data_IF_892279555498
#
_entry.id   IF_892279555498
#
_cell.length_a   1.000
_cell.length_b   1.000
_cell.length_c   1.000
_cell.angle_alpha   90.00
_cell.angle_beta   90.00
_cell.angle_gamma   90.00
#
_symmetry.space_group_name_H-M   'P 1'
#
loop_
_entity.id
_entity.type
_entity.pdbx_description
1 polymer ?
#
# COMPACT_ATOMS: atom_id res chain seq x y z
N UNK A 1 -18.92 -15.14 68.39
CA UNK A 1 -19.60 -15.69 67.47
C UNK A 1 -19.86 -14.46 65.70
N UNK A 2 -18.73 -14.80 64.88
CA UNK A 2 -18.57 -13.26 64.29
C UNK A 2 -18.97 -13.94 62.49
N UNK A 3 -19.96 -13.35 62.04
CA UNK A 3 -20.36 -13.55 60.83
C UNK A 3 -20.16 -12.45 60.21
N UNK A 4 -18.82 -13.09 58.90
CA UNK A 4 -17.87 -12.33 58.16
C UNK A 4 -18.56 -12.66 57.18
N UNK A 5 -19.52 -11.68 56.56
CA UNK A 5 -20.14 -11.84 54.92
C UNK A 5 -18.84 -11.67 54.17
N UNK A 6 -18.54 -12.57 53.63
CA UNK A 6 -17.79 -12.49 52.04
C UNK A 6 -18.55 -11.48 51.02
N UNK A 7 -17.51 -9.77 50.69
CA UNK A 7 -18.40 -9.40 49.75
C UNK A 7 -18.03 -10.01 48.41
N UNK A 8 -18.48 -11.01 47.53
CA UNK A 8 -17.99 -10.72 46.11
C UNK A 8 -17.94 -9.65 45.28
N UNK A 9 -16.91 -9.27 45.42
CA UNK A 9 -16.41 -8.17 44.24
C UNK A 9 -16.88 -8.83 43.08
N UNK A 10 -17.94 -8.28 42.51
CA UNK A 10 -18.14 -8.17 40.97
C UNK A 10 -17.39 -7.13 40.18
N UNK A 11 -15.80 -7.84 39.50
CA UNK A 11 -15.13 -7.44 38.45
C UNK A 11 -15.81 -6.86 37.19
N UNK A 12 -15.76 -5.65 37.05
CA UNK A 12 -16.58 -4.81 36.09
C UNK A 12 -15.75 -5.30 34.83
N UNK A 13 -16.32 -6.24 33.76
CA UNK A 13 -15.51 -6.61 32.27
C UNK A 13 -15.88 -5.16 31.59
N UNK A 14 -14.64 -4.13 31.87
CA UNK A 14 -14.61 -3.60 31.00
C UNK A 14 -14.69 -3.51 28.95
N UNK A 15 -15.63 -3.46 28.30
CA UNK A 15 -15.70 -4.04 26.83
C UNK A 15 -14.23 -3.77 26.25
N UNK A 16 -13.44 -4.62 25.76
CA UNK A 16 -12.10 -4.31 24.44
C UNK A 16 -12.64 -3.76 23.34
N UNK A 17 -11.53 -2.38 23.68
CA UNK A 17 -11.87 -2.15 21.98
C UNK A 17 -11.39 -2.96 21.10
N UNK A 18 -12.77 -3.33 19.67
CA UNK A 18 -12.36 -3.89 18.56
C UNK A 18 -11.09 -3.73 17.99
N UNK A 19 -10.10 -4.55 17.44
CA UNK A 19 -9.00 -4.46 16.78
C UNK A 19 -9.34 -4.23 15.38
N UNK A 20 -8.60 -3.34 14.59
CA UNK A 20 -8.71 -3.03 13.17
C UNK A 20 -9.11 -4.49 12.01
N UNK A 21 -9.00 -5.85 12.47
CA UNK A 21 -9.11 -6.71 11.91
C UNK A 21 -10.50 -7.65 12.17
N UNK A 22 -10.65 -7.46 14.06
CA UNK A 22 -12.49 -7.52 13.91
C UNK A 22 -13.11 -6.66 13.26
N UNK A 23 -13.47 -5.44 13.23
CA UNK A 23 -13.90 -4.16 12.47
C UNK A 23 -14.05 -4.95 10.77
N UNK A 24 -12.85 -5.01 10.26
CA UNK A 24 -12.79 -5.42 8.70
C UNK A 24 -13.77 -6.33 9.06
N UNK A 25 -13.69 -7.69 9.70
CA UNK A 25 -14.15 -8.90 8.90
C UNK A 25 -15.82 -8.60 9.60
N UNK A 26 -16.19 -7.93 10.71
CA UNK A 26 -17.36 -7.46 10.59
C UNK A 26 -18.29 -7.09 9.96
N UNK A 27 -17.50 -5.90 8.78
CA UNK A 27 -17.84 -5.93 7.87
C UNK A 27 -18.49 -5.87 6.78
N UNK A 28 -16.86 -7.24 6.51
CA UNK A 28 -17.06 -7.93 5.45
C UNK A 28 -18.36 -9.05 6.09
N UNK A 29 -18.77 -9.39 6.92
CA UNK A 29 -20.20 -10.17 7.43
C UNK A 29 -21.28 -9.12 6.66
N UNK A 30 -21.29 -8.38 7.32
CA UNK A 30 -22.38 -7.01 6.84
C UNK A 30 -22.81 -7.01 5.60
N UNK A 31 -21.64 -7.02 4.73
CA UNK A 31 -21.13 -6.79 3.44
C UNK A 31 -22.11 -8.30 2.64
N UNK A 32 -21.76 -9.26 3.00
CA UNK A 32 -22.39 -10.57 2.52
C UNK A 32 -24.18 -10.69 3.48
N UNK A 33 -23.83 -10.13 4.06
CA UNK A 33 -25.70 -10.03 3.86
C UNK A 33 -26.82 -9.00 3.69
N UNK A 34 -25.40 -8.04 2.17
CA UNK A 34 -26.21 -7.56 1.35
C UNK A 34 -26.14 -5.75 2.06
N UNK A 35 -25.92 -5.49 3.13
CA UNK A 35 -25.64 -4.00 3.68
C UNK A 35 -24.13 -3.25 2.21
N UNK A 36 -24.84 -2.77 1.73
CA UNK A 36 -23.24 -1.99 0.87
C UNK A 36 -22.99 -0.70 1.20
N UNK A 37 -23.74 -0.44 2.70
CA UNK A 37 -22.77 0.95 3.37
C UNK A 37 -22.08 0.57 4.26
N UNK A 38 -21.84 -0.47 4.78
CA UNK A 38 -20.58 -1.55 5.09
C UNK A 38 -19.68 -1.28 3.94
N UNK A 39 -19.84 -1.35 3.36
CA UNK A 39 -18.41 -1.43 2.17
C UNK A 39 -18.04 -0.22 2.03
N UNK A 40 -18.91 0.75 1.44
CA UNK A 40 -18.28 2.06 1.83
C UNK A 40 -17.65 2.31 3.04
N UNK A 41 -17.61 1.86 4.50
CA UNK A 41 -17.40 1.91 5.87
C UNK A 41 -15.96 1.82 5.85
N UNK A 42 -16.09 -0.14 4.92
CA UNK A 42 -14.69 -0.83 4.95
C UNK A 42 -13.77 -0.11 3.82
N UNK A 43 -14.18 0.48 2.65
CA UNK A 43 -13.07 0.99 1.73
C UNK A 43 -12.65 2.66 2.02
N UNK A 44 -13.27 3.30 2.73
CA UNK A 44 -13.31 4.87 2.90
C UNK A 44 -11.66 4.81 3.55
N UNK A 45 -11.68 4.30 4.70
CA UNK A 45 -9.98 4.58 4.90
C UNK A 45 -8.82 4.43 4.36
N UNK A 46 -9.06 3.55 2.91
CA UNK A 46 -8.03 2.93 1.86
C UNK A 46 -8.14 3.89 1.04
N UNK A 47 -8.96 4.78 0.21
CA UNK A 47 -9.18 5.32 -0.77
C UNK A 47 -8.13 6.29 -0.88
N UNK A 48 -7.28 7.40 0.08
CA UNK A 48 -6.86 8.09 0.29
C UNK A 48 -5.22 7.54 -0.23
N UNK A 49 -4.89 6.35 0.36
CA UNK A 49 -3.52 5.82 0.42
C UNK A 49 -3.67 5.16 -0.95
N UNK A 50 -4.67 4.30 -1.52
CA UNK A 50 -4.84 4.00 -2.52
C UNK A 50 -4.28 4.97 -4.07
N UNK A 51 -5.16 6.24 -3.91
CA UNK A 51 -5.04 7.28 -4.90
C UNK A 51 -3.22 7.45 -4.82
N UNK A 52 -3.02 8.20 -3.50
CA UNK A 52 -1.38 7.86 -3.40
C UNK A 52 -0.80 7.17 -4.43
N UNK A 53 -1.24 5.87 -4.52
CA UNK A 53 -0.37 4.84 -5.03
C UNK A 53 -0.10 5.11 -6.53
N UNK A 54 -1.83 5.09 -6.53
CA UNK A 54 -1.96 5.37 -8.83
C UNK A 54 -0.97 6.31 -8.96
N UNK A 55 -1.50 7.85 -7.90
CA UNK A 55 -0.54 9.12 -8.56
C UNK A 55 1.05 8.61 -8.56
N UNK A 56 1.68 8.21 -7.87
CA UNK A 56 2.86 7.95 -7.69
C UNK A 56 3.59 6.93 -8.55
N UNK A 57 2.84 6.16 -9.06
CA UNK A 57 2.79 5.14 -10.56
C UNK A 57 2.57 5.60 -12.10
N UNK A 58 1.39 6.63 -11.86
CA UNK A 58 0.74 7.10 -12.88
C UNK A 58 1.17 8.54 -13.46
N UNK A 59 1.44 9.34 -12.46
CA UNK A 59 1.98 10.52 -12.45
C UNK A 59 1.00 11.35 -12.94
N UNK A 60 -0.09 11.34 -13.02
CA UNK A 60 -1.52 11.98 -13.43
C UNK A 60 -2.40 11.88 -12.36
N UNK A 61 -3.61 12.95 -12.11
CA UNK A 61 -4.71 12.92 -10.95
C UNK A 61 -5.64 12.54 -11.35
N UNK A 62 -5.98 12.31 -12.32
CA UNK A 62 -7.20 12.41 -12.95
C UNK A 62 -7.30 10.77 -13.74
N UNK A 63 -6.16 10.46 -13.97
CA UNK A 63 -6.20 8.82 -14.41
C UNK A 63 -6.11 8.41 -12.79
N UNK A 64 -5.15 8.86 -12.07
CA UNK A 64 -5.26 7.93 -10.52
C UNK A 64 -6.66 8.00 -9.98
N UNK A 65 -7.31 8.84 -10.14
CA UNK A 65 -9.10 8.99 -9.39
C UNK A 65 -9.43 8.13 -10.20
N UNK A 66 -9.42 7.85 -11.61
CA UNK A 66 -10.49 6.50 -12.03
C UNK A 66 -10.12 5.63 -11.90
N UNK A 67 -8.82 5.12 -12.08
CA UNK A 67 -8.04 4.03 -11.42
C UNK A 67 -8.38 3.25 -9.61
N UNK A 68 -8.51 4.55 -8.76
CA UNK A 68 -8.88 3.91 -7.52
C UNK A 68 -10.37 3.74 -7.58
N UNK A 69 -11.11 4.54 -8.27
CA UNK A 69 -12.77 4.59 -8.44
C UNK A 69 -13.29 3.15 -9.06
N UNK A 70 -12.43 2.78 -10.26
CA UNK A 70 -12.29 1.56 -10.92
C UNK A 70 -11.82 0.32 -10.48
N UNK A 71 -10.98 0.14 -9.36
CA UNK A 71 -10.60 -0.47 -8.17
C UNK A 71 -11.33 -0.99 -7.50
N UNK A 72 -12.21 0.37 -6.52
CA UNK A 72 -13.23 0.23 -5.84
C UNK A 72 -14.94 -0.19 -6.26
N UNK A 73 -15.29 -0.16 -7.51
CA UNK A 73 -15.89 -0.77 -8.23
C UNK A 73 -15.69 -2.10 -8.17
N UNK A 74 -14.59 -2.26 -8.84
CA UNK A 74 -14.67 -3.92 -9.08
C UNK A 74 -14.52 -4.14 -7.46
N UNK A 75 -13.88 -4.15 -6.50
CA UNK A 75 -13.96 -4.22 -5.51
C UNK A 75 -15.40 -5.05 -5.22
N UNK A 76 -16.21 -4.02 -4.97
CA UNK A 76 -17.72 -4.53 -4.82
C UNK A 76 -18.33 -5.38 -5.80
N UNK A 77 -17.85 -5.43 -6.82
CA UNK A 77 -18.59 -6.31 -7.04
C UNK A 77 -18.22 -8.11 -6.69
N UNK A 78 -16.78 -8.42 -6.78
CA UNK A 78 -16.12 -9.47 -6.36
C UNK A 78 -15.59 -9.37 -4.75
N UNK A 79 -16.61 -8.79 -3.77
CA UNK A 79 -16.00 -8.37 -2.48
C UNK A 79 -16.71 -10.21 -1.71
N UNK A 80 -18.05 -10.27 -1.94
CA UNK A 80 -19.24 -10.91 -1.69
C UNK A 80 -17.63 -12.67 -1.58
N UNK A 81 -16.78 -12.27 -2.85
CA UNK A 81 -16.38 -13.90 -2.48
C UNK A 81 -15.34 -14.09 -2.15
N UNK A 82 -14.59 -12.97 -1.53
CA UNK A 82 -13.41 -12.61 -0.78
C UNK A 82 -12.99 -13.92 0.17
N UNK A 83 -12.30 -14.23 0.08
CA UNK A 83 -11.80 -15.51 1.26
C UNK A 83 -10.92 -15.03 2.22
N UNK A 84 -10.98 -13.85 2.46
CA UNK A 84 -10.17 -13.47 3.40
C UNK A 84 -8.51 -13.94 3.89
N UNK A 85 -8.20 -14.13 2.86
CA UNK A 85 -6.36 -15.16 2.85
C UNK A 85 -5.55 -13.76 2.76
N UNK A 86 -5.82 -12.61 2.49
CA UNK A 86 -5.41 -11.21 2.66
C UNK A 86 -6.48 -10.55 3.46
N UNK A 87 -5.69 -8.93 4.03
CA UNK A 87 -6.88 -7.51 4.38
C UNK A 87 -7.03 -7.51 2.94
N UNK A 88 -8.46 -7.12 2.96
CA UNK A 88 -9.09 -6.11 2.21
C UNK A 88 -8.36 -5.24 1.70
N UNK A 89 -7.60 -4.49 2.48
CA UNK A 89 -6.81 -3.21 1.99
C UNK A 89 -5.38 -4.01 1.05
N UNK A 90 -4.68 -4.77 1.28
CA UNK A 90 -3.96 -5.76 0.23
C UNK A 90 -4.40 -6.24 -0.66
N UNK A 91 -5.55 -6.55 -0.80
CA UNK A 91 -6.08 -7.10 -2.32
C UNK A 91 -6.61 -5.81 -3.26
N UNK A 92 -7.33 -5.25 -2.69
CA UNK A 92 -7.81 -3.24 -3.47
C UNK A 92 -6.21 -2.79 -3.95
N UNK A 93 -5.24 -2.78 -2.91
CA UNK A 93 -3.54 -2.39 -3.49
C UNK A 93 -3.02 -3.37 -4.39
N UNK A 94 -3.84 -4.46 -4.55
CA UNK A 94 -3.03 -5.27 -5.69
C UNK A 94 -3.85 -4.79 -7.11
N UNK A 95 -5.62 -4.69 -6.89
CA UNK A 95 -6.01 -4.30 -8.37
C UNK A 95 -5.64 -2.68 -8.61
N UNK A 96 -5.28 -1.68 -7.50
CA UNK A 96 -4.68 -0.53 -7.74
C UNK A 96 -3.57 -0.70 -8.78
N UNK A 97 -2.44 -1.53 -8.08
CA UNK A 97 -1.29 -1.31 -9.03
C UNK A 97 -1.54 -2.24 -10.02
N UNK A 98 -1.88 -3.35 -10.53
CA UNK A 98 -2.50 -4.30 -11.88
C UNK A 98 -2.84 -3.22 -12.78
N UNK A 99 -3.99 -2.16 -12.27
CA UNK A 99 -4.58 -1.35 -13.44
C UNK A 99 -3.87 -0.16 -13.72
N UNK A 100 -2.68 0.19 -13.01
CA UNK A 100 -1.71 1.42 -12.95
C UNK A 100 -0.70 0.62 -14.02
N UNK A 101 -0.26 -0.55 -14.00
CA UNK A 101 0.61 -1.30 -15.04
C UNK A 101 0.27 -1.53 -16.39
N UNK A 102 -1.33 -1.81 -16.35
CA UNK A 102 -1.94 -1.92 -17.79
C UNK A 102 -2.52 -0.29 -18.67
N UNK A 103 -2.47 0.69 -17.84
CA UNK A 103 -2.53 1.85 -17.98
C UNK A 103 -1.47 2.30 -18.65
N UNK A 104 -0.13 2.20 -18.16
CA UNK A 104 1.22 2.56 -18.65
C UNK A 104 1.20 2.00 -19.57
N UNK A 105 1.43 0.06 -19.65
CA UNK A 105 1.73 -0.12 -20.67
C UNK A 105 1.09 -0.01 -22.17
N UNK A 106 -0.49 0.69 -22.07
CA UNK A 106 -1.34 1.14 -23.22
C UNK A 106 -0.97 2.50 -23.63
N UNK A 107 -0.55 3.03 -22.49
CA UNK A 107 0.17 4.62 -22.89
C UNK A 107 1.53 3.90 -23.96
N UNK A 108 2.58 3.27 -23.48
CA UNK A 108 3.80 2.68 -23.99
C UNK A 108 3.28 2.51 -25.77
N UNK A 109 2.48 1.45 -25.94
CA UNK A 109 2.30 0.94 -26.74
C UNK A 109 1.45 1.95 -27.93
N UNK A 110 0.51 2.87 -27.44
CA UNK A 110 -0.35 3.87 -27.79
C UNK A 110 1.75 4.35 -28.66
N UNK A 111 2.30 4.86 -27.61
CA UNK A 111 3.40 5.79 -28.32
C UNK A 111 4.25 5.09 -29.13
N UNK A 112 4.75 3.90 -29.54
CA UNK A 112 5.40 3.16 -30.25
C UNK A 112 4.44 2.84 -31.62
N UNK A 113 3.14 3.10 -31.72
CA UNK A 113 2.22 2.92 -32.80
C UNK A 113 2.27 4.00 -33.16
N UNK A 114 2.61 5.29 -32.47
CA UNK A 114 2.43 6.89 -33.06
C UNK A 114 3.53 7.16 -34.23
N UNK A 115 4.26 6.71 -34.50
CA UNK A 115 5.39 7.03 -35.22
C UNK A 115 5.18 8.50 -36.04
N UNK A 116 4.86 9.40 -35.61
CA UNK A 116 5.02 10.74 -36.15
C UNK A 116 5.54 11.61 -35.04
N UNK A 117 6.78 12.34 -35.19
CA UNK A 117 7.10 13.07 -33.99
C UNK A 117 6.53 14.37 -33.67
N UNK A 118 5.98 13.93 -32.38
CA UNK A 118 5.95 15.31 -31.12
C UNK A 118 6.72 14.73 -29.76
N UNK A 119 7.51 15.04 -29.69
CA UNK A 119 8.60 15.42 -28.35
C UNK A 119 7.82 15.70 -27.52
N UNK A 120 6.53 14.88 -26.67
CA UNK A 120 6.07 15.55 -25.65
C UNK A 120 6.61 15.37 -24.55
N UNK A 121 7.34 16.52 -24.04
CA UNK A 121 8.17 16.79 -23.11
C UNK A 121 6.64 16.52 -21.83
N UNK A 122 6.93 15.66 -21.18
CA UNK A 122 6.53 15.54 -20.13
C UNK A 122 6.55 16.69 -19.08
N UNK A 123 5.92 17.87 -19.35
CA UNK A 123 5.85 18.81 -18.33
C UNK A 123 5.19 18.31 -16.70
N UNK A 124 6.51 18.18 -16.27
CA UNK A 124 6.00 18.52 -14.46
C UNK A 124 5.63 19.15 -14.05
N UNK A 125 3.99 19.04 -14.43
CA UNK A 125 2.78 19.76 -13.65
C UNK A 125 2.13 19.02 -12.38
N UNK A 126 3.04 19.03 -11.56
CA UNK A 126 3.09 18.79 -10.06
C UNK A 126 1.36 18.93 -9.78
N UNK A 127 1.03 17.48 -9.93
CA UNK A 127 -0.02 17.07 -9.46
C UNK A 127 -0.81 17.23 -7.85
N UNK A 128 -1.16 18.00 -7.54
CA UNK A 128 -2.53 18.33 -6.44
C UNK A 128 -1.63 17.24 -4.96
N UNK A 129 -2.16 18.30 -4.21
CA UNK A 129 -1.52 17.56 -2.77
C UNK A 129 -0.56 16.86 -1.99
N UNK A 130 0.59 17.14 -2.11
CA UNK A 130 1.68 17.98 -1.41
C UNK A 130 1.74 18.52 -0.50
N UNK A 131 0.90 17.64 0.81
CA UNK A 131 1.03 18.79 1.75
C UNK A 131 2.92 18.29 2.28
N UNK A 132 3.73 19.06 1.58
CA UNK A 132 5.03 19.26 1.75
C UNK A 132 5.38 18.61 3.20
N UNK A 133 5.24 17.46 3.86
CA UNK A 133 5.92 17.46 5.25
C UNK A 133 7.02 17.58 4.78
N UNK A 134 7.76 18.48 5.34
CA UNK A 134 9.00 18.95 6.01
C UNK A 134 9.98 17.45 6.28
N UNK A 135 10.31 16.52 5.14
CA UNK A 135 11.24 15.22 5.76
C UNK A 135 12.68 16.42 6.22
N UNK A 136 12.79 15.29 6.77
CA UNK A 136 14.83 15.60 7.61
C UNK A 136 15.20 15.31 6.65
N UNK A 137 16.87 16.30 6.44
CA UNK A 137 17.45 15.56 4.86
C UNK A 137 17.93 14.78 5.22
N UNK A 138 18.34 13.59 6.30
CA UNK A 138 18.54 12.53 6.37
C UNK A 138 17.47 11.47 5.91
N UNK A 139 16.22 11.88 5.95
CA UNK A 139 14.87 11.21 5.03
C UNK A 139 14.72 11.28 3.55
N UNK A 140 15.22 12.81 3.21
CA UNK A 140 14.89 12.99 1.75
C UNK A 140 16.08 11.98 0.98
N UNK A 141 17.35 12.31 1.70
CA UNK A 141 18.53 11.24 1.26
C UNK A 141 18.46 9.93 1.33
N UNK A 142 17.99 9.25 2.34
CA UNK A 142 17.68 7.80 2.21
C UNK A 142 16.05 7.79 1.09
N UNK A 143 15.28 8.11 0.65
CA UNK A 143 14.21 8.46 -0.22
C UNK A 143 15.16 8.34 -1.45
N UNK A 144 16.06 9.09 -1.83
CA UNK A 144 16.44 9.30 -3.06
C UNK A 144 17.48 7.94 -3.58
N UNK A 145 18.25 7.63 -2.32
CA UNK A 145 18.69 6.20 -2.74
C UNK A 145 18.16 5.12 -3.15
N UNK A 146 16.88 5.04 -1.98
CA UNK A 146 15.51 4.21 -2.94
C UNK A 146 14.85 4.48 -3.56
N UNK A 147 15.27 5.65 -4.61
CA UNK A 147 14.88 5.66 -6.23
C UNK A 147 15.78 5.13 -7.14
N UNK A 148 17.15 5.41 -6.20
CA UNK A 148 18.26 4.89 -7.62
C UNK A 148 18.24 3.35 -7.58
N UNK A 149 17.05 2.24 -6.60
CA UNK A 149 17.34 0.95 -6.62
C UNK A 149 16.85 0.61 -7.83
N UNK A 150 16.84 -0.40 -8.99
CA UNK A 150 15.85 -0.98 -9.77
C UNK A 150 14.46 -1.05 -9.74
N UNK A 151 13.69 -1.29 -10.29
CA UNK A 151 12.02 -1.19 -9.79
C UNK A 151 11.65 -1.90 -8.88
N UNK A 152 12.37 -3.42 -9.25
CA UNK A 152 12.17 -4.62 -8.46
C UNK A 152 12.59 -5.06 -7.30
N UNK A 153 13.49 -3.97 -6.81
CA UNK A 153 13.92 -4.09 -5.15
C UNK A 153 13.61 -3.22 -4.98
N UNK A 154 13.04 -1.75 -5.44
CA UNK A 154 12.57 -0.43 -4.93
C UNK A 154 10.90 -0.86 -4.38
N UNK A 155 10.47 -1.78 -5.18
CA UNK A 155 8.90 -2.14 -5.00
C UNK A 155 8.84 -2.93 -3.73
N UNK A 156 9.74 -3.98 -3.47
CA UNK A 156 9.66 -4.68 -2.08
C UNK A 156 10.35 -4.01 -0.67
N UNK A 157 10.98 -2.62 -0.98
CA UNK A 157 11.06 -2.00 0.11
C UNK A 157 9.61 -1.00 0.37
N UNK A 158 9.21 -0.48 -0.73
CA UNK A 158 7.87 0.09 -0.80
C UNK A 158 6.86 -0.35 0.17
N UNK A 159 6.59 -1.59 -0.51
CA UNK A 159 5.73 -2.60 0.07
C UNK A 159 5.64 -3.40 1.85
N UNK A 160 7.44 -3.55 2.28
CA UNK A 160 7.52 -3.77 3.39
C UNK A 160 7.57 -2.81 4.49
N UNK A 161 8.29 -1.42 3.99
CA UNK A 161 8.67 -0.27 5.04
C UNK A 161 7.65 0.71 4.90
N UNK A 162 6.83 1.26 3.78
CA UNK A 162 6.09 2.21 3.81
C UNK A 162 4.25 1.75 3.86
N UNK A 163 4.26 0.41 2.97
CA UNK A 163 2.95 -0.26 3.44
C UNK A 163 2.83 -1.12 4.35
N UNK A 164 3.63 -1.41 4.89
CA UNK A 164 4.11 -2.41 6.33
C UNK A 164 3.43 -3.72 6.07
N UNK A 165 3.58 -4.04 4.60
CA UNK A 165 2.79 -5.62 4.50
C UNK A 165 4.20 -7.01 4.73
N UNK A 166 3.28 -7.55 5.35
CA UNK A 166 3.80 -8.77 5.52
C UNK A 166 4.78 -9.71 4.30
N UNK A 167 5.69 -10.76 4.35
CA UNK A 167 6.13 -11.08 3.13
C UNK A 167 5.24 -12.17 2.52
N UNK A 168 4.17 -12.18 3.30
CA UNK A 168 2.99 -13.09 2.09
C UNK A 168 2.21 -12.34 1.46
N UNK A 169 1.48 -10.98 1.59
CA UNK A 169 1.15 -9.97 1.40
C UNK A 169 1.76 -9.35 0.38
N UNK A 170 3.29 -9.71 0.27
CA UNK A 170 4.19 -8.35 -0.72
C UNK A 170 4.14 -9.82 -1.82
N UNK A 171 4.66 -10.96 -1.88
CA UNK A 171 4.28 -12.17 -2.19
C UNK A 171 3.11 -12.51 -2.82
N UNK A 172 1.81 -12.20 -2.93
CA UNK A 172 0.85 -12.05 -3.61
C UNK A 172 0.41 -10.76 -4.07
N UNK A 173 1.24 -9.39 -3.54
CA UNK A 173 0.77 -8.36 -4.45
C UNK A 173 1.47 -8.50 -6.06
N UNK A 174 2.79 -9.05 -5.83
CA UNK A 174 4.20 -9.37 -6.80
C UNK A 174 3.59 -10.59 -7.87
N UNK A 175 2.58 -11.25 -7.21
CA UNK A 175 2.13 -12.96 -8.01
C UNK A 175 3.75 -13.15 -7.91
N UNK A 176 4.62 -13.78 -7.32
CA UNK A 176 5.48 -14.66 -6.51
C UNK A 176 5.70 -15.23 -5.32
N UNK A 177 6.79 -15.88 -5.26
CA UNK A 177 6.84 -16.57 -4.00
C UNK A 177 7.19 -15.57 -3.17
N UNK A 178 7.01 -15.98 -1.70
CA UNK A 178 7.87 -15.49 -0.71
C UNK A 178 9.42 -15.57 -0.17
N UNK A 179 10.06 -16.73 -0.93
CA UNK A 179 11.21 -16.93 -1.00
C UNK A 179 12.41 -15.55 -2.36
N UNK A 180 11.11 -15.61 -2.95
CA UNK A 180 11.83 -13.71 -4.15
C UNK A 180 11.78 -12.60 -3.38
N UNK A 181 10.76 -12.52 -2.43
CA UNK A 181 10.50 -11.67 -1.55
C UNK A 181 11.58 -11.06 -0.79
N UNK A 182 11.93 -12.42 -0.02
CA UNK A 182 12.94 -11.96 0.50
C UNK A 182 14.44 -11.98 0.25
N UNK A 183 14.46 -12.93 -0.49
CA UNK A 183 16.14 -12.27 -1.35
C UNK A 183 16.17 -11.19 -2.17
N UNK A 184 14.98 -10.54 -3.19
CA UNK A 184 14.62 -9.21 -3.13
C UNK A 184 14.74 -8.25 -2.37
N UNK A 185 14.37 -8.01 -1.17
CA UNK A 185 14.40 -7.52 0.22
C UNK A 185 15.92 -7.81 0.66
N UNK A 186 16.62 -8.44 0.31
CA UNK A 186 18.11 -8.66 0.96
C UNK A 186 19.05 -7.97 0.28
N UNK A 187 19.06 -8.40 -1.34
CA UNK A 187 19.70 -7.55 -2.20
C UNK A 187 19.45 -6.15 -2.20
N UNK A 188 18.02 -5.87 -2.13
CA UNK A 188 18.09 -4.26 -1.60
C UNK A 188 18.53 -3.53 -0.92
N UNK A 189 18.78 -3.92 0.51
CA UNK A 189 19.30 -3.89 1.69
C UNK A 189 20.79 -3.74 0.98
N UNK A 190 21.36 -4.56 0.76
CA UNK A 190 22.77 -4.78 0.48
C UNK A 190 23.86 -3.37 -0.62
N UNK A 191 22.18 -3.46 -1.54
CA UNK A 191 22.39 -1.94 -2.93
C UNK A 191 22.03 -0.60 -1.58
N UNK A 192 21.40 -0.77 -1.02
CA UNK A 192 21.19 0.81 -0.34
C UNK A 192 22.37 0.83 0.77
N UNK A 193 23.34 -0.30 1.36
CA UNK A 193 24.11 -0.18 1.88
C UNK A 193 25.42 0.74 1.34
N UNK A 194 25.30 -0.30 0.01
CA UNK A 194 26.84 0.45 -0.87
C UNK A 194 26.72 1.33 -1.31
N UNK A 195 25.33 1.79 -1.96
CA UNK A 195 24.82 3.14 -2.80
C UNK A 195 25.29 4.20 -1.35
N UNK A 196 24.82 4.27 0.12
CA UNK A 196 24.87 5.19 1.44
C UNK A 196 26.52 4.85 1.63
N UNK A 197 27.27 4.00 1.31
CA UNK A 197 28.67 3.70 1.83
C UNK A 197 29.49 4.40 0.64
N UNK A 198 29.38 4.80 -0.52
CA UNK A 198 29.96 5.17 -1.70
C UNK A 198 29.79 6.66 -1.51
N UNK A 199 28.21 7.06 -1.03
CA UNK A 199 28.49 8.67 -0.36
C UNK A 199 29.65 9.14 0.98
N UNK A 200 29.75 8.44 1.00
CA UNK A 200 30.85 8.28 2.56
C UNK A 200 29.64 8.55 3.69
N UNK A 201 28.65 8.74 3.96
CA UNK A 201 27.56 9.00 4.98
C UNK A 201 26.95 7.37 5.83
N UNK A 202 27.73 6.47 5.38
CA UNK A 202 27.20 5.15 6.02
C UNK A 202 27.79 4.90 7.51
N UNK A 203 28.57 6.05 8.59
CA UNK A 203 28.58 5.53 9.77
C UNK A 203 28.03 5.74 10.56
N UNK A 204 26.50 6.55 10.19
CA UNK A 204 25.59 6.80 10.70
C UNK A 204 24.35 5.82 10.79
N UNK A 205 23.87 5.28 9.76
CA UNK A 205 22.84 4.82 9.19
C UNK A 205 22.61 2.99 9.79
N UNK A 206 23.91 2.66 9.93
CA UNK A 206 24.34 0.59 9.44
C UNK A 206 24.64 0.59 11.35
N UNK A 207 24.09 1.48 12.73
CA UNK A 207 24.56 1.04 13.87
C UNK A 207 23.28 0.01 14.54
#
# INVERSE_FOLDING_TARGET
MDSSSTKIERKQIIPKKPTLREIEIGLLRKIKEGDDEAYIQLVNPFRERLYRKAVSMVKDGDDAEDIVQDALISGYRSIRNFRADSGVYTWLYRIVVNKSKDMLAKRKRAKENSMDDKEYQVTDDRVGFEKKVELSDESNYLISKINDLEDLYKEVIELRYFEEMSYAQIAEVLGTNVGTVKSRLFKAKEFLKHLILQDGKGEGYFR
#
